data_IF_808028717355
#
_entry.id   IF_808028717355
#
_cell.length_a   1.000
_cell.length_b   1.000
_cell.length_c   1.000
_cell.angle_alpha   90.00
_cell.angle_beta   90.00
_cell.angle_gamma   90.00
#
_symmetry.space_group_name_H-M   'P 1'
#
loop_
_entity.id
_entity.type
_entity.pdbx_description
1 polymer ?
#
# COMPACT_ATOMS: atom_id res chain seq x y z
N UNK A 1 15.54 -24.55 3.86
CA UNK A 1 15.57 -24.31 2.45
C UNK A 1 14.76 -23.49 2.39
N UNK A 2 14.47 -22.04 2.11
CA UNK A 2 13.29 -21.75 1.50
C UNK A 2 13.77 -20.80 0.50
N UNK A 3 13.26 -20.09 -0.38
CA UNK A 3 13.72 -20.09 -1.79
C UNK A 3 14.62 -18.76 -2.02
N UNK A 4 15.29 -18.37 -1.08
CA UNK A 4 16.42 -17.50 -0.98
C UNK A 4 17.48 -18.69 -0.71
N UNK A 5 17.60 -19.60 -0.65
CA UNK A 5 18.79 -21.00 -0.26
C UNK A 5 19.23 -21.04 -1.94
N UNK A 6 18.16 -20.94 -2.93
CA UNK A 6 18.52 -21.47 -4.33
C UNK A 6 19.15 -20.88 -5.08
N UNK A 7 20.11 -21.09 -5.81
CA UNK A 7 21.10 -20.73 -6.66
C UNK A 7 20.81 -19.70 -7.80
N UNK A 8 20.80 -18.49 -8.06
CA UNK A 8 20.41 -17.87 -8.84
C UNK A 8 20.56 -18.60 -10.38
N UNK A 9 21.11 -19.46 -10.80
CA UNK A 9 20.93 -20.10 -11.79
C UNK A 9 19.67 -21.03 -12.05
N UNK A 10 18.97 -21.52 -10.82
CA UNK A 10 17.57 -22.36 -10.82
C UNK A 10 16.54 -21.33 -11.39
N UNK A 11 16.83 -19.98 -11.01
CA UNK A 11 15.85 -18.90 -11.17
C UNK A 11 16.30 -18.42 -12.32
N UNK A 12 17.21 -18.68 -13.17
CA UNK A 12 17.31 -18.35 -14.85
C UNK A 12 16.81 -19.40 -15.33
N UNK A 13 17.15 -20.85 -14.95
CA UNK A 13 16.48 -21.86 -15.99
C UNK A 13 14.92 -21.61 -16.03
N UNK A 14 14.21 -21.44 -14.36
CA UNK A 14 12.64 -20.82 -14.43
C UNK A 14 11.88 -19.98 -15.39
N UNK A 15 12.85 -18.71 -15.63
CA UNK A 15 12.47 -17.45 -16.47
C UNK A 15 12.91 -17.96 -17.80
N UNK A 16 13.55 -19.33 -17.96
CA UNK A 16 13.93 -19.55 -19.65
C UNK A 16 12.61 -20.22 -20.33
N UNK A 17 11.76 -20.93 -19.14
CA UNK A 17 10.51 -21.78 -19.43
C UNK A 17 9.31 -20.66 -19.44
N UNK A 18 9.58 -19.54 -19.04
CA UNK A 18 8.54 -18.96 -18.76
C UNK A 18 8.44 -17.99 -19.63
N UNK A 19 7.17 -17.04 -20.49
CA UNK A 19 7.79 -16.12 -21.16
C UNK A 19 7.30 -14.63 -20.80
N UNK A 20 7.22 -13.65 -21.31
CA UNK A 20 7.42 -12.81 -20.66
C UNK A 20 5.41 -12.53 -20.07
N UNK A 21 4.65 -13.08 -20.72
CA UNK A 21 3.47 -13.27 -20.41
C UNK A 21 2.87 -13.74 -18.98
N UNK A 22 3.64 -14.87 -18.79
CA UNK A 22 3.51 -15.88 -17.82
C UNK A 22 4.12 -14.98 -16.18
N UNK A 23 5.64 -14.27 -16.66
CA UNK A 23 6.00 -13.24 -15.90
C UNK A 23 5.29 -12.57 -15.25
N UNK A 24 5.04 -11.54 -15.95
CA UNK A 24 4.59 -10.37 -15.43
C UNK A 24 3.26 -11.08 -14.73
N UNK A 25 2.04 -11.96 -15.61
CA UNK A 25 0.88 -12.75 -14.99
C UNK A 25 1.00 -13.06 -13.63
N UNK A 26 2.35 -13.56 -13.24
CA UNK A 26 2.72 -14.02 -11.78
C UNK A 26 2.99 -12.79 -10.82
N UNK A 27 3.76 -11.93 -11.01
CA UNK A 27 4.03 -10.98 -10.46
C UNK A 27 2.87 -9.77 -10.30
N UNK A 28 1.51 -9.62 -11.50
CA UNK A 28 0.35 -9.05 -10.98
C UNK A 28 -0.51 -9.89 -9.98
N UNK A 29 -0.87 -11.04 -10.22
CA UNK A 29 -1.10 -11.92 -9.60
C UNK A 29 -0.92 -11.46 -7.43
N UNK A 30 0.49 -11.77 -7.97
CA UNK A 30 1.49 -11.81 -6.37
C UNK A 30 0.87 -10.13 -5.90
N UNK A 31 1.02 -9.20 -6.98
CA UNK A 31 0.86 -7.97 -6.03
C UNK A 31 -0.94 -7.84 -5.72
N UNK A 32 -1.89 -8.19 -6.13
CA UNK A 32 -2.62 -8.34 -5.70
C UNK A 32 -3.32 -8.72 -4.58
N UNK A 33 -2.40 -9.76 -4.60
CA UNK A 33 -2.60 -10.84 -3.13
C UNK A 33 -2.12 -9.66 -1.82
N UNK A 34 -0.81 -9.23 -2.51
CA UNK A 34 -0.08 -8.83 -1.21
C UNK A 34 -1.59 -7.19 -0.84
N UNK A 35 -1.61 -6.69 -1.86
CA UNK A 35 -2.78 -5.56 -1.98
C UNK A 35 -3.90 -6.40 -1.39
N UNK A 36 -4.62 -7.53 -1.41
CA UNK A 36 -5.59 -7.54 -0.63
C UNK A 36 -5.13 -8.12 0.88
N UNK A 37 -3.81 -8.62 1.54
CA UNK A 37 -3.73 -8.90 2.57
C UNK A 37 -3.22 -7.00 3.29
N UNK A 38 -2.38 -6.42 2.25
CA UNK A 38 -2.93 -5.35 3.31
C UNK A 38 -3.88 -4.57 3.48
N UNK A 39 -5.07 -4.73 2.67
CA UNK A 39 -6.27 -3.72 2.72
C UNK A 39 -7.47 -4.48 3.93
N UNK A 40 -7.73 -5.45 3.40
CA UNK A 40 -8.72 -6.49 3.95
C UNK A 40 -8.20 -7.20 4.67
N UNK A 41 -7.05 -7.31 5.43
CA UNK A 41 -6.13 -7.84 7.06
C UNK A 41 -7.25 -7.59 7.67
N UNK A 42 -7.73 -7.88 8.90
CA UNK A 42 -8.54 -6.86 10.19
C UNK A 42 -7.47 -6.37 10.79
N UNK A 43 -6.24 -6.35 10.37
CA UNK A 43 -5.11 -5.66 11.26
C UNK A 43 -5.24 -4.18 11.35
N UNK A 44 -5.14 -4.02 12.55
CA UNK A 44 -4.87 -2.38 13.30
C UNK A 44 -3.96 -2.12 12.35
N UNK A 45 -4.09 -0.92 11.00
CA UNK A 45 -2.85 -0.43 10.43
C UNK A 45 -2.62 0.90 11.21
N UNK A 46 -1.14 0.65 11.29
CA UNK A 46 -0.33 2.04 11.67
C UNK A 46 0.54 2.77 10.50
N UNK A 47 -0.30 4.23 9.89
CA UNK A 47 -0.14 4.74 9.08
C UNK A 47 0.93 6.22 8.99
N UNK A 48 1.97 6.23 8.71
CA UNK A 48 3.25 7.48 8.88
C UNK A 48 3.45 7.70 7.36
N UNK A 49 2.92 9.16 6.65
CA UNK A 49 2.99 9.57 5.22
C UNK A 49 4.36 10.41 5.35
N UNK A 50 4.88 10.42 6.49
CA UNK A 50 5.87 12.10 6.92
C UNK A 50 7.00 12.02 5.94
N UNK A 51 7.19 10.88 4.62
CA UNK A 51 8.25 11.15 3.59
C UNK A 51 7.37 11.21 2.24
N UNK A 52 5.94 11.09 2.18
CA UNK A 52 5.51 11.06 1.09
C UNK A 52 5.11 12.62 0.41
N UNK A 53 5.53 12.62 -0.99
CA UNK A 53 5.08 14.30 -1.52
C UNK A 53 3.51 14.34 -1.84
N UNK A 54 3.09 15.48 -2.00
CA UNK A 54 1.57 15.77 -1.84
C UNK A 54 0.79 15.04 -2.92
N UNK A 55 1.16 14.55 -3.94
CA UNK A 55 0.75 13.42 -5.13
C UNK A 55 0.44 12.30 -4.67
N UNK A 56 1.38 12.01 -3.92
CA UNK A 56 2.02 10.76 -3.61
C UNK A 56 0.90 10.18 -2.63
N UNK A 57 0.39 11.34 -1.42
CA UNK A 57 -0.53 11.33 -0.62
C UNK A 57 -2.05 11.51 -0.65
N UNK A 58 -2.19 12.31 -2.06
CA UNK A 58 -3.51 12.34 -2.24
C UNK A 58 -4.01 11.08 -2.98
N UNK A 59 -3.34 10.18 -3.43
CA UNK A 59 -3.57 9.15 -3.98
C UNK A 59 -3.42 7.88 -3.17
N UNK A 60 -2.86 7.97 -2.15
CA UNK A 60 -2.61 7.21 -0.67
C UNK A 60 -4.23 7.43 0.07
N UNK A 61 -4.40 8.52 0.13
CA UNK A 61 -5.63 8.99 0.69
C UNK A 61 -6.86 8.30 -0.01
N UNK A 62 -6.94 8.47 -1.03
CA UNK A 62 -8.22 8.15 -1.57
C UNK A 62 -8.21 6.58 -1.70
N UNK A 63 -7.01 6.04 -1.72
CA UNK A 63 -6.99 4.71 -2.31
C UNK A 63 -6.77 3.57 -0.88
N UNK A 64 -6.20 4.07 -0.09
CA UNK A 64 -5.88 3.43 1.28
C UNK A 64 -6.61 3.99 2.60
N UNK A 65 -6.51 5.63 2.80
CA UNK A 65 -6.90 5.85 4.22
C UNK A 65 -7.99 6.14 3.71
N UNK A 66 -9.16 6.60 3.19
CA UNK A 66 -10.39 6.63 3.44
C UNK A 66 -11.20 5.50 2.83
N UNK A 67 -10.91 4.64 2.37
CA UNK A 67 -11.65 3.32 2.39
C UNK A 67 -11.49 2.35 3.58
N UNK A 68 -10.61 2.56 4.11
CA UNK A 68 -9.92 1.90 5.70
C UNK A 68 -10.15 2.34 6.88
N UNK A 69 -10.96 3.62 6.95
CA UNK A 69 -10.99 4.62 7.75
C UNK A 69 -10.74 3.84 9.42
N UNK A 70 -12.40 3.02 9.22
CA UNK A 70 -12.69 2.16 10.24
C UNK A 70 -11.63 1.11 11.21
N UNK A 71 -10.40 0.86 10.04
CA UNK A 71 -9.62 -0.04 10.43
C UNK A 71 -8.19 0.39 10.76
N UNK A 72 -8.38 1.92 11.01
CA UNK A 72 -7.03 2.23 10.92
C UNK A 72 -6.78 3.00 12.51
N UNK A 73 -6.49 2.47 13.39
CA UNK A 73 -6.18 2.50 14.89
C UNK A 73 -4.95 3.90 15.03
N UNK A 74 -4.23 3.49 14.08
CA UNK A 74 -3.54 5.05 14.16
C UNK A 74 -2.56 5.57 13.27
N UNK A 75 -3.41 6.76 12.64
CA UNK A 75 -2.81 7.71 11.70
C UNK A 75 -1.57 8.84 12.40
N UNK A 76 -0.41 8.98 11.83
CA UNK A 76 0.56 9.64 12.59
C UNK A 76 0.93 10.82 11.14
N UNK A 77 0.25 12.05 11.29
CA UNK A 77 0.07 13.18 11.15
C UNK A 77 0.86 14.59 11.09
N UNK A 78 2.68 13.91 10.47
CA UNK A 78 4.04 14.83 10.64
C UNK A 78 3.96 15.53 9.10
N UNK A 79 3.39 15.36 8.28
CA UNK A 79 3.22 16.16 7.16
C UNK A 79 1.93 17.06 7.06
N UNK A 80 2.27 18.27 7.45
CA UNK A 80 1.38 19.68 7.18
C UNK A 80 0.68 19.58 5.82
N UNK A 81 0.94 18.59 4.40
CA UNK A 81 -0.31 18.94 3.78
C UNK A 81 -1.12 17.45 4.13
N UNK A 82 -0.66 16.35 4.80
CA UNK A 82 -1.45 15.27 4.82
C UNK A 82 -2.75 15.77 5.83
N UNK A 83 -2.60 16.66 6.89
CA UNK A 83 -3.22 17.84 7.84
C UNK A 83 -3.97 18.57 6.99
N UNK A 84 -3.39 19.00 6.48
CA UNK A 84 -4.90 19.67 5.13
C UNK A 84 -5.48 18.98 4.50
N UNK A 85 -5.05 18.01 3.93
CA UNK A 85 -6.49 16.63 3.30
C UNK A 85 -7.20 16.06 4.50
N UNK A 86 -6.93 15.81 4.96
CA UNK A 86 -7.83 15.14 6.07
C UNK A 86 -8.71 16.09 6.64
N UNK A 87 -8.33 17.29 7.11
CA UNK A 87 -8.74 18.11 8.18
C UNK A 87 -9.75 19.45 7.00
N UNK A 88 -9.78 19.27 5.66
CA UNK A 88 -10.27 20.46 5.32
C UNK A 88 -11.24 19.72 4.16
N UNK A 89 -11.45 18.16 4.26
CA UNK A 89 -12.60 17.99 4.03
C UNK A 89 -13.89 18.16 5.06
N UNK A 90 -13.61 18.03 6.18
CA UNK A 90 -14.65 18.66 7.11
C UNK A 90 -15.39 19.92 7.12
N UNK A 91 -16.40 20.35 6.38
CA UNK A 91 -17.16 21.30 6.46
C UNK A 91 -17.17 21.46 7.78
N UNK A 92 -16.61 22.67 8.39
CA UNK A 92 -16.13 23.20 9.41
C UNK A 92 -17.73 23.48 10.53
N UNK A 93 -17.52 22.14 11.52
CA UNK A 93 -18.14 22.45 12.45
C UNK A 93 -17.66 22.64 13.66
N UNK A 94 -16.85 23.53 13.81
CA UNK A 94 -16.55 24.64 15.09
C UNK A 94 -18.01 25.15 15.35
N UNK A 95 -18.69 24.21 16.75
CA UNK A 95 -19.15 24.21 17.27
C UNK A 95 -18.69 23.93 18.66
N UNK A 96 -17.71 25.37 19.21
CA UNK A 96 -17.28 25.67 20.40
C UNK A 96 -18.89 25.61 21.32
#
# INVERSE_FOLDING_TARGET
YTMEDLANEIFYEIFEYLDLYDIYKGFYNLNIRFRNLTIHANVLTKINPSIMSNSNFEDYYQNIIKPNQQQINFLRLTNPFAINIIFSSSRTILNF
#
